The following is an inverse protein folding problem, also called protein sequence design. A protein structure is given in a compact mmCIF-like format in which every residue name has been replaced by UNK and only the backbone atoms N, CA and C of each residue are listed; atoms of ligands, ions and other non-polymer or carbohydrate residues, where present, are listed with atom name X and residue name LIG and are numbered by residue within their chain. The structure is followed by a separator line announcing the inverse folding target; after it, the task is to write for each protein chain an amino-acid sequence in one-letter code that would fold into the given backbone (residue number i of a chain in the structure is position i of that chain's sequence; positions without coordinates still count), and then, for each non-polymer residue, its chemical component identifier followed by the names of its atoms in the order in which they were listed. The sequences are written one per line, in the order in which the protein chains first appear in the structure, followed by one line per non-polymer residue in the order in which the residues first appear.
data_IF_960411310298
#
_entry.id   IF_960411310298
#
_cell.length_a   1.000
_cell.length_b   1.000
_cell.length_c   1.000
_cell.angle_alpha   90.00
_cell.angle_beta   90.00
_cell.angle_gamma   90.00
#
_symmetry.space_group_name_H-M   'P 1'
#
loop_
_entity.id
_entity.type
_entity.pdbx_description
1 polymer ?
#
# COMPACT_ATOMS: atom_id res chain seq x y z
N UNK A 1 -1.61 9.95 -15.33
CA UNK A 1 -1.03 8.47 -15.11
C UNK A 1 0.01 8.08 -15.61
N UNK A 2 0.98 7.56 -15.94
CA UNK A 2 1.89 6.64 -16.61
C UNK A 2 1.16 5.11 -16.62
N UNK A 3 1.09 4.13 -17.34
CA UNK A 3 0.76 2.88 -17.45
C UNK A 3 1.55 2.45 -16.55
N UNK A 4 2.78 2.53 -16.43
CA UNK A 4 3.80 1.97 -15.22
C UNK A 4 3.14 2.43 -13.76
N UNK A 5 2.88 3.98 -13.36
CA UNK A 5 2.86 4.49 -12.61
C UNK A 5 1.62 3.67 -11.48
N UNK A 6 -0.01 3.30 -12.70
CA UNK A 6 -0.54 2.32 -12.74
C UNK A 6 -0.61 0.90 -12.10
N UNK A 7 0.48 0.56 -12.63
CA UNK A 7 1.06 -0.82 -11.91
C UNK A 7 1.41 -1.04 -10.39
N UNK A 8 2.49 -0.41 -10.37
CA UNK A 8 2.34 -0.14 -9.01
C UNK A 8 1.70 0.14 -8.09
N UNK A 9 0.52 1.19 -8.36
CA UNK A 9 -0.58 1.44 -7.25
C UNK A 9 -1.25 -0.01 -6.96
N UNK A 10 -1.67 -0.44 -8.38
CA UNK A 10 -2.53 -1.79 -8.40
C UNK A 10 -1.47 -2.74 -7.23
N UNK A 11 -0.33 -3.38 -7.56
CA UNK A 11 0.32 -4.22 -6.51
C UNK A 11 0.52 -3.24 -5.44
N UNK A 12 1.11 -2.32 -4.95
CA UNK A 12 0.99 -2.08 -3.44
C UNK A 12 -0.41 -2.05 -2.75
N UNK A 13 -2.18 -2.10 -3.57
CA UNK A 13 -3.20 -2.07 -2.98
C UNK A 13 -3.34 -3.96 -2.76
N UNK A 14 -3.05 -4.47 -3.68
CA UNK A 14 -2.53 -5.90 -3.29
C UNK A 14 -2.50 -6.20 -1.76
N UNK A 15 -0.90 -5.72 -2.01
CA UNK A 15 -0.14 -5.80 -0.64
C UNK A 15 -1.21 -5.53 0.64
N UNK A 16 -2.12 -4.20 0.82
CA UNK A 16 -2.64 -3.88 1.36
C UNK A 16 -3.86 -5.13 1.71
N UNK A 17 -4.70 -5.22 0.59
CA UNK A 17 -5.61 -6.24 0.95
C UNK A 17 -4.96 -7.57 1.55
N UNK A 18 -3.53 -8.34 0.93
CA UNK A 18 -3.43 -9.37 1.54
C UNK A 18 -3.26 -9.34 3.48
N UNK A 19 -2.53 -7.95 3.40
CA UNK A 19 -2.30 -8.15 4.88
C UNK A 19 -3.94 -8.05 5.85
N UNK A 20 -4.73 -7.55 5.15
CA UNK A 20 -6.18 -7.32 5.65
C UNK A 20 -6.59 -8.83 5.95
N UNK A 21 -6.93 -8.99 4.64
CA UNK A 21 -7.35 -11.07 4.65
C UNK A 21 -6.12 -11.70 5.77
N UNK A 22 -5.62 -11.49 5.82
CA UNK A 22 -3.92 -11.93 7.43
C UNK A 22 -5.00 -11.58 8.18
N UNK A 23 -5.10 -10.68 8.59
CA UNK A 23 -6.04 -10.07 10.28
C UNK A 23 -7.24 -10.68 10.11
N UNK A 24 -7.91 -10.70 9.22
CA UNK A 24 -9.22 -11.30 9.27
C UNK A 24 -9.09 -12.94 9.60
N UNK A 25 -8.19 -13.43 8.80
CA UNK A 25 -8.14 -15.30 9.13
C UNK A 25 -7.56 -15.23 10.12
N UNK A 26 -6.78 -14.47 11.43
CA UNK A 26 -6.59 -14.56 12.73
C UNK A 26 -6.89 -13.64 13.62
N UNK A 27 -8.01 -13.17 13.39
CA UNK A 27 -9.05 -12.72 14.19
C UNK A 27 -9.16 -12.78 16.03
N UNK A 28 -8.41 -14.20 15.89
CA UNK A 28 -8.20 -14.30 17.66
C UNK A 28 -6.74 -14.37 18.00
N UNK A 29 -6.34 -14.18 19.15
CA UNK A 29 -5.46 -12.91 19.66
C UNK A 29 -4.02 -12.78 18.71
N UNK A 30 -3.98 -11.85 17.61
CA UNK A 30 -3.00 -11.27 17.37
C UNK A 30 -2.01 -10.39 18.32
N UNK A 31 -0.73 -10.84 19.00
CA UNK A 31 -0.02 -10.04 19.66
C UNK A 31 0.03 -9.01 19.18
N UNK A 32 0.26 -8.15 20.26
CA UNK A 32 0.36 -6.33 19.72
C UNK A 32 2.02 -6.11 18.80
N UNK A 33 2.51 -6.90 18.91
CA UNK A 33 3.68 -6.84 17.34
C UNK A 33 3.24 -6.88 16.23
N UNK A 34 2.42 -8.56 16.26
CA UNK A 34 1.77 -8.75 14.47
C UNK A 34 0.86 -7.59 14.35
N UNK A 35 -0.04 -7.21 15.58
CA UNK A 35 -0.75 -6.02 14.94
C UNK A 35 -0.48 -4.54 14.15
N UNK A 36 0.79 -4.59 15.30
CA UNK A 36 1.59 -3.22 14.62
C UNK A 36 2.47 -4.15 13.72
N UNK A 37 3.20 -5.19 13.11
CA UNK A 37 3.35 -4.71 11.44
C UNK A 37 2.26 -4.83 10.55
N UNK A 38 1.30 -5.50 10.78
CA UNK A 38 0.56 -5.31 10.06
C UNK A 38 -0.17 -3.85 9.45
N UNK A 39 -0.58 -2.90 10.24
CA UNK A 39 -0.41 -1.63 10.83
C UNK A 39 0.75 -0.83 10.49
N UNK A 40 1.83 -1.16 9.81
CA UNK A 40 2.95 -0.98 9.61
C UNK A 40 2.88 -1.22 7.71
N UNK A 41 2.58 -2.17 7.51
CA UNK A 41 2.86 -2.58 6.24
C UNK A 41 1.17 -1.36 5.44
N UNK A 42 0.27 -1.26 6.10
CA UNK A 42 -0.44 -0.26 5.39
C UNK A 42 -0.31 0.86 5.30
N UNK A 43 0.27 1.86 6.44
CA UNK A 43 0.97 3.07 6.26
C UNK A 43 1.59 2.69 5.41
N UNK A 44 2.52 2.29 5.22
CA UNK A 44 3.88 2.24 4.28
C UNK A 44 2.94 2.08 2.66
N UNK A 45 2.34 1.63 2.70
CA UNK A 45 1.38 1.17 1.24
C UNK A 45 0.88 2.52 1.25
N UNK A 46 0.24 3.26 2.07
CA UNK A 46 -0.42 4.56 1.88
C UNK A 46 0.56 5.55 1.74
N UNK A 47 2.04 5.75 2.23
CA UNK A 47 3.14 6.36 1.98
C UNK A 47 3.46 7.05 0.26
N UNK A 48 3.39 5.20 0.18
CA UNK A 48 3.76 4.82 -1.85
C UNK A 48 3.18 5.37 -1.99
N UNK A 49 1.71 5.11 -1.72
CA UNK A 49 0.18 5.68 -2.69
C UNK A 49 0.36 7.01 -3.06
N UNK A 50 0.48 7.74 -1.86
CA UNK A 50 0.31 9.04 -1.44
C UNK A 50 1.46 9.80 -2.46
N UNK A 51 3.18 9.54 -2.17
CA UNK A 51 4.27 9.71 -2.98
C UNK A 51 3.84 9.27 -4.54
N UNK A 52 3.08 8.61 -4.93
CA UNK A 52 2.95 8.45 -6.38
C UNK A 52 2.28 9.30 -7.17
N UNK A 53 0.77 9.78 -6.53
CA UNK A 53 -0.09 10.86 -6.75
C UNK A 53 0.57 12.33 -6.46
N UNK A 54 1.13 12.60 -5.45
CA UNK A 54 1.71 13.57 -5.87
C UNK A 54 2.89 13.69 -6.45
N UNK A 55 3.88 13.09 -6.65
CA UNK A 55 4.86 13.41 -8.17
C UNK A 55 3.80 12.38 -9.35
N UNK A 56 3.17 12.17 -9.43
CA UNK A 56 2.39 11.73 -10.89
C UNK A 56 2.47 13.08 -12.16
N UNK A 57 2.33 14.16 -11.57
CA UNK A 57 2.30 15.09 -12.98
C UNK A 57 3.96 15.91 -13.47
N UNK A 58 4.88 15.23 -11.82
CA UNK A 58 5.91 15.50 -12.53
C UNK A 58 6.85 14.68 -13.60
N UNK A 59 5.80 13.07 -13.77
CA UNK A 59 6.40 12.73 -14.74
C UNK A 59 5.05 12.83 -16.03
N UNK A 60 3.89 13.75 -16.28
CA UNK A 60 3.49 13.33 -17.28
C UNK A 60 4.25 14.92 -18.21
N UNK A 61 4.73 15.53 -16.89
CA UNK A 61 5.07 17.42 -17.77
C UNK A 61 6.40 17.23 -18.49
N UNK A 62 7.34 15.51 -18.49
CA UNK A 62 8.35 15.41 -19.02
C UNK A 62 8.54 15.61 -20.56
N UNK A 63 7.74 15.49 -21.23
CA UNK A 63 7.32 15.94 -22.92
C UNK A 63 7.55 17.04 -23.61
#
# INVERSE_FOLDING_TARGET
MPVFLNKIIDDVTVIVLSAQMLELRFKKPLDDETKMYFQQIKNRCNVISKSIYENADKFTSTK
#
